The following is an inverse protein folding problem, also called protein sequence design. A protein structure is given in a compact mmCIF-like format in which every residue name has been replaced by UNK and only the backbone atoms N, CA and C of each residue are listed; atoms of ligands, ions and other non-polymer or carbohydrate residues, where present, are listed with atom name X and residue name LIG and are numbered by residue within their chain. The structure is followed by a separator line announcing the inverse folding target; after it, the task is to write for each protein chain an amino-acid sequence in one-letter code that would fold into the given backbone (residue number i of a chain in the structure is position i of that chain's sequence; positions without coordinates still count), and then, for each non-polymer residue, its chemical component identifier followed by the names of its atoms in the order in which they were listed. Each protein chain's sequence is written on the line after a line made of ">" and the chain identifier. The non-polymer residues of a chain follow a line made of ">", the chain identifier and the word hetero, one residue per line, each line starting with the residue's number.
data_IF_579036811884
#
_entry.id   IF_579036811884
#
_cell.length_a   1.000
_cell.length_b   1.000
_cell.length_c   1.000
_cell.angle_alpha   90.00
_cell.angle_beta   90.00
_cell.angle_gamma   90.00
#
_symmetry.space_group_name_H-M   'P 1'
#
loop_
_entity.id
_entity.type
_entity.pdbx_description
1 polymer ?
#
# COMPACT_ATOMS: atom_id res chain seq x y z
N UNK A 1 25.40 1.65 -8.71
CA UNK A 1 24.10 1.87 -9.14
C UNK A 1 24.14 0.72 -10.55
N UNK A 2 23.08 0.12 -10.94
CA UNK A 2 23.60 -0.69 -11.80
C UNK A 2 23.66 0.05 -13.09
N UNK A 3 23.55 -0.79 -14.39
CA UNK A 3 23.62 -0.25 -15.86
C UNK A 3 21.94 0.50 -15.92
N UNK A 4 20.59 -0.11 -15.56
CA UNK A 4 19.23 0.08 -15.80
C UNK A 4 19.06 1.33 -14.88
N UNK A 5 19.95 2.12 -14.06
CA UNK A 5 19.49 2.78 -13.01
C UNK A 5 19.62 4.41 -13.83
N UNK A 6 20.42 4.54 -14.63
CA UNK A 6 20.36 6.14 -15.69
C UNK A 6 19.30 5.74 -16.40
N UNK A 7 18.25 4.87 -17.07
CA UNK A 7 17.39 4.42 -17.66
C UNK A 7 15.97 4.87 -17.19
N UNK A 8 15.75 4.55 -16.03
CA UNK A 8 14.88 4.58 -14.55
C UNK A 8 14.83 5.92 -14.37
N UNK A 9 16.15 6.65 -13.97
CA UNK A 9 15.98 8.27 -13.68
C UNK A 9 15.69 9.10 -15.10
N UNK A 10 16.00 8.63 -16.24
CA UNK A 10 15.27 9.47 -17.06
C UNK A 10 13.59 8.98 -17.60
N UNK A 11 13.10 7.85 -16.65
CA UNK A 11 11.93 7.82 -16.79
C UNK A 11 11.22 8.23 -15.61
N UNK A 12 11.36 8.34 -14.14
CA UNK A 12 10.84 8.84 -12.86
C UNK A 12 11.05 10.26 -13.10
N UNK A 13 12.10 11.00 -14.19
CA UNK A 13 12.38 12.55 -14.17
C UNK A 13 11.45 12.86 -15.19
N UNK A 14 10.80 12.35 -15.84
CA UNK A 14 9.70 12.55 -16.72
C UNK A 14 10.53 13.30 -18.27
N UNK A 15 11.80 12.52 -18.42
CA UNK A 15 12.04 12.94 -19.48
C UNK A 15 11.69 11.63 -20.89
N UNK A 16 11.30 11.07 -20.66
CA UNK A 16 10.35 9.66 -21.02
C UNK A 16 8.68 9.89 -21.11
N UNK A 17 8.60 9.11 -22.34
CA UNK A 17 6.83 9.28 -21.92
C UNK A 17 6.51 8.05 -20.91
N UNK A 18 5.70 8.25 -20.28
CA UNK A 18 5.07 7.09 -19.46
C UNK A 18 4.58 6.10 -19.88
N UNK A 19 4.15 5.71 -21.01
CA UNK A 19 4.26 4.53 -22.02
C UNK A 19 5.46 3.70 -21.83
N UNK A 20 6.55 4.46 -21.92
CA UNK A 20 7.52 3.77 -22.54
C UNK A 20 8.35 3.35 -21.33
N UNK A 21 8.06 2.17 -20.81
CA UNK A 21 8.41 1.59 -19.30
C UNK A 21 8.85 0.15 -19.62
N UNK A 22 8.88 -0.57 -20.26
CA UNK A 22 8.77 -1.90 -20.81
C UNK A 22 10.23 -2.24 -20.40
N UNK A 23 11.43 -1.70 -20.95
CA UNK A 23 13.12 -1.72 -20.63
C UNK A 23 13.01 -1.01 -19.83
N UNK A 24 12.47 -0.77 -18.56
CA UNK A 24 13.03 -0.12 -17.33
C UNK A 24 13.54 -2.15 -16.38
N UNK A 25 14.54 -1.83 -16.17
CA UNK A 25 15.06 -3.17 -15.33
C UNK A 25 14.56 -3.05 -13.50
N UNK A 26 13.82 -4.27 -12.86
CA UNK A 26 13.05 -3.67 -11.93
C UNK A 26 14.71 -3.31 -10.79
N UNK A 27 15.51 -3.85 -11.09
CA UNK A 27 16.90 -3.64 -10.27
C UNK A 27 16.87 -2.15 -9.87
N UNK A 28 17.21 -1.52 -12.09
CA UNK A 28 17.13 0.29 -11.78
C UNK A 28 15.79 0.80 -10.68
N UNK A 29 14.95 0.50 -10.81
CA UNK A 29 13.75 0.66 -10.21
C UNK A 29 13.66 0.97 -8.76
N UNK A 30 14.23 -0.45 -8.23
CA UNK A 30 14.50 -0.50 -6.94
C UNK A 30 15.77 0.79 -6.20
N UNK A 31 16.75 0.58 -7.34
CA UNK A 31 17.72 1.60 -6.94
C UNK A 31 17.34 3.13 -6.87
N UNK A 32 15.89 3.13 -7.60
CA UNK A 32 15.67 4.90 -7.66
C UNK A 32 15.38 4.94 -5.65
N UNK A 33 14.29 4.14 -5.75
CA UNK A 33 13.93 3.83 -3.81
C UNK A 33 14.71 4.27 -3.17
N UNK A 34 16.12 3.21 -3.41
CA UNK A 34 16.99 3.24 -2.40
C UNK A 34 18.20 4.78 -2.10
N UNK A 35 17.81 5.07 -3.54
CA UNK A 35 18.31 6.68 -3.39
C UNK A 35 17.07 7.36 -3.21
N UNK A 36 16.46 7.47 -2.67
CA UNK A 36 14.75 8.25 -2.80
C UNK A 36 15.31 9.77 -2.32
N UNK A 37 16.55 10.14 -1.82
CA UNK A 37 16.67 11.62 -1.25
C UNK A 37 17.17 12.58 -2.80
N UNK A 38 18.28 11.22 -3.58
CA UNK A 38 18.64 12.24 -4.88
C UNK A 38 17.19 11.70 -5.93
N UNK A 39 16.36 11.65 -6.03
CA UNK A 39 15.05 11.31 -6.61
C UNK A 39 13.82 12.19 -6.52
N UNK A 40 13.96 12.33 -5.04
CA UNK A 40 12.75 13.01 -4.14
C UNK A 40 11.87 13.96 -5.32
N UNK A 41 12.39 14.83 -5.38
CA UNK A 41 12.03 16.18 -6.02
C UNK A 41 11.54 15.81 -7.66
N UNK A 42 12.02 14.69 -8.36
CA UNK A 42 11.24 13.85 -9.61
C UNK A 42 10.02 13.19 -8.68
N UNK A 43 10.12 12.37 -7.96
CA UNK A 43 9.30 11.89 -7.41
C UNK A 43 7.72 12.59 -6.96
N UNK A 44 8.31 13.16 -6.21
CA UNK A 44 6.77 13.99 -5.88
C UNK A 44 6.56 14.56 -6.94
N UNK A 45 7.04 15.77 -8.08
CA UNK A 45 6.18 16.13 -9.48
C UNK A 45 5.34 15.74 -10.03
N UNK A 46 6.19 14.10 -10.26
CA UNK A 46 5.45 12.96 -11.22
C UNK A 46 4.80 11.96 -10.47
N UNK A 47 4.60 11.66 -9.44
CA UNK A 47 4.23 10.38 -8.98
C UNK A 47 2.81 10.31 -9.71
N UNK A 48 1.90 10.92 -9.62
CA UNK A 48 0.44 10.48 -9.92
C UNK A 48 0.22 10.48 -11.35
N UNK A 49 1.51 10.70 -12.10
CA UNK A 49 1.69 10.46 -13.99
C UNK A 49 2.21 9.09 -14.26
N UNK A 50 3.17 8.46 -13.25
CA UNK A 50 3.69 7.15 -13.35
C UNK A 50 2.53 6.00 -13.83
N UNK A 51 3.06 5.04 -15.39
CA UNK A 51 1.86 4.24 -15.95
C UNK A 51 2.26 3.00 -14.11
N UNK A 52 1.20 2.23 -14.53
CA UNK A 52 0.32 1.50 -12.89
C UNK A 52 1.76 0.21 -12.64
N UNK A 53 2.37 -0.20 -13.94
CA UNK A 53 3.76 -1.19 -13.56
C UNK A 53 5.07 -0.30 -13.15
N UNK A 54 5.44 0.25 -13.92
CA UNK A 54 6.47 0.49 -13.04
C UNK A 54 6.01 1.64 -11.38
N UNK A 55 4.82 1.84 -11.51
CA UNK A 55 4.73 2.25 -9.88
C UNK A 55 4.38 1.18 -9.33
N UNK A 56 3.67 0.15 -9.38
CA UNK A 56 3.76 -0.82 -8.67
C UNK A 56 5.23 -1.42 -8.37
N UNK A 57 6.25 -1.28 -9.15
CA UNK A 57 7.49 -1.87 -8.86
C UNK A 57 8.48 -1.05 -7.94
N UNK A 58 8.01 0.69 -7.85
CA UNK A 58 8.58 1.76 -7.08
C UNK A 58 7.86 1.12 -5.80
N UNK A 59 7.05 1.40 -5.84
CA UNK A 59 5.85 1.37 -4.61
C UNK A 59 6.62 -0.04 -3.60
N UNK A 60 6.80 -1.09 -4.08
CA UNK A 60 7.63 -2.54 -3.96
C UNK A 60 9.15 -2.14 -3.05
N UNK A 61 9.51 -1.32 -3.83
CA UNK A 61 10.68 -1.18 -2.94
C UNK A 61 10.79 -0.38 -2.42
N UNK A 62 9.55 0.83 -2.36
CA UNK A 62 9.29 2.08 -1.38
C UNK A 62 8.69 1.00 -0.09
N UNK A 63 8.55 -0.11 -0.20
CA UNK A 63 8.10 -0.41 1.27
C UNK A 63 8.59 -0.44 2.48
N UNK A 64 10.77 -0.93 2.18
CA UNK A 64 11.62 -0.57 3.52
C UNK A 64 11.84 0.78 3.36
N UNK A 65 11.85 1.83 2.87
CA UNK A 65 11.91 3.28 2.57
C UNK A 65 11.40 4.24 4.16
N UNK A 66 11.83 5.09 4.34
CA UNK A 66 11.38 6.25 4.83
C UNK A 66 10.47 7.27 3.90
N UNK A 67 9.17 6.82 4.35
CA UNK A 67 8.71 7.81 3.00
C UNK A 67 7.99 9.55 3.81
N UNK A 68 8.52 10.08 3.65
CA UNK A 68 7.88 11.54 3.86
C UNK A 68 6.15 11.82 4.02
N UNK A 69 6.18 13.00 4.65
CA UNK A 69 4.57 13.20 4.18
C UNK A 69 4.19 13.33 3.13
N UNK A 70 5.26 14.56 2.27
CA UNK A 70 4.92 14.57 1.35
C UNK A 70 4.36 14.06 0.18
N UNK A 71 5.51 12.69 -0.06
CA UNK A 71 5.37 11.52 -0.67
C UNK A 71 3.93 10.73 0.06
N UNK A 72 3.81 10.45 1.33
CA UNK A 72 2.48 9.99 1.99
C UNK A 72 1.53 10.51 1.50
N UNK A 73 1.06 11.66 1.14
CA UNK A 73 0.38 12.23 0.63
C UNK A 73 -0.03 12.02 -0.93
N UNK A 74 0.59 12.12 -1.41
CA UNK A 74 0.17 11.74 -3.37
C UNK A 74 0.46 10.28 -3.52
N UNK A 75 0.86 8.99 -2.42
CA UNK A 75 0.51 7.99 -2.32
C UNK A 75 -0.78 7.94 -1.98
N UNK A 76 -1.64 8.36 -1.27
CA UNK A 76 -3.11 8.68 -0.46
C UNK A 76 -4.11 9.49 -1.95
N UNK A 77 -3.46 10.07 -2.44
CA UNK A 77 -3.86 10.72 -4.05
C UNK A 77 -4.21 10.00 -4.76
N UNK A 78 -3.22 8.75 -5.25
CA UNK A 78 -2.81 8.17 -6.16
C UNK A 78 -4.24 6.73 -5.88
N UNK A 79 -4.16 6.64 -5.05
CA UNK A 79 -5.04 5.42 -4.27
C UNK A 79 -6.17 5.86 -4.63
N UNK A 80 -6.74 6.76 -4.12
CA UNK A 80 -8.18 7.83 -4.30
C UNK A 80 -8.57 7.67 -5.69
N UNK A 81 -7.74 8.46 -6.63
CA UNK A 81 -7.71 8.23 -8.12
C UNK A 81 -7.97 6.63 -8.62
N UNK A 82 -7.09 5.88 -8.24
CA UNK A 82 -7.61 4.42 -8.78
C UNK A 82 -8.39 3.90 -8.24
N UNK A 83 -9.49 3.67 -6.64
CA UNK A 83 -10.85 3.46 -6.42
C UNK A 83 -11.22 4.30 -6.79
N UNK A 84 -11.37 5.51 -7.12
CA UNK A 84 -12.55 5.99 -8.09
C UNK A 84 -12.55 5.63 -9.50
N UNK A 85 -12.33 4.61 -10.25
CA UNK A 85 -12.09 4.70 -11.40
C UNK A 85 -13.13 2.98 -11.45
N UNK A 86 -13.91 2.89 -12.51
CA UNK A 86 -15.09 1.47 -12.30
C UNK A 86 -14.42 0.25 -12.32
N UNK A 87 -13.02 -0.05 -12.10
CA UNK A 87 -12.61 -1.18 -11.86
C UNK A 87 -10.82 -0.46 -11.55
N UNK A 88 -10.65 -0.32 -10.08
CA UNK A 88 -9.60 -0.05 -9.51
C UNK A 88 -8.44 -1.75 -9.28
N UNK A 89 -7.61 -1.40 -9.59
CA UNK A 89 -6.54 -2.03 -9.97
C UNK A 89 -6.04 -2.50 -8.25
N UNK A 90 -6.37 -3.86 -7.94
CA UNK A 90 -6.10 -4.08 -7.06
C UNK A 90 -4.57 -4.34 -6.97
N UNK A 91 -3.85 -4.99 -7.55
CA UNK A 91 -2.40 -4.79 -7.27
C UNK A 91 -1.52 -3.29 -7.26
N UNK A 92 -1.91 -2.22 -8.24
CA UNK A 92 -1.79 -1.28 -7.42
C UNK A 92 -1.78 -1.04 -6.38
N UNK A 93 -3.26 -0.94 -5.80
CA UNK A 93 -3.92 -0.65 -4.35
C UNK A 93 -2.94 -0.69 -3.29
N UNK A 94 -3.05 -1.94 -3.59
CA UNK A 94 -2.16 -3.19 -2.41
C UNK A 94 -0.79 -2.54 -2.38
N UNK A 95 0.10 -1.51 -3.56
CA UNK A 95 1.20 -2.00 -3.96
C UNK A 95 1.57 -0.30 -2.91
N UNK A 96 0.72 0.79 -3.53
CA UNK A 96 0.47 1.66 -2.51
C UNK A 96 0.29 1.58 -0.96
N UNK A 97 -0.38 0.70 -0.46
CA UNK A 97 -0.56 0.41 0.78
C UNK A 97 0.47 -0.06 1.32
N UNK A 98 1.61 -1.02 0.79
CA UNK A 98 2.75 -1.29 1.11
C UNK A 98 3.83 -0.30 1.35
N UNK A 99 3.72 0.34 0.36
CA UNK A 99 4.77 1.83 0.06
C UNK A 99 5.02 2.87 1.69
N UNK A 100 3.21 2.80 2.01
CA UNK A 100 3.18 3.80 2.97
C UNK A 100 3.55 2.86 4.33
N UNK A 101 4.00 1.81 4.31
CA UNK A 101 4.70 0.57 5.74
C UNK A 101 5.84 1.77 6.12
N UNK A 102 6.83 2.86 5.90
CA UNK A 102 7.51 3.04 6.25
C UNK A 102 7.12 4.29 6.74
N UNK A 103 5.83 5.41 6.27
CA UNK A 103 5.39 6.65 6.89
C UNK A 103 5.25 6.51 8.09
N UNK A 104 5.59 7.53 9.00
CA UNK A 104 5.23 7.89 10.15
C UNK A 104 3.81 8.67 10.19
N UNK A 105 3.19 8.84 9.58
CA UNK A 105 1.90 9.03 9.62
C UNK A 105 1.04 8.46 9.30
N UNK A 106 0.55 8.12 10.52
CA UNK A 106 -0.78 7.09 11.07
C UNK A 106 -1.94 7.49 10.61
N UNK A 107 -2.07 9.19 10.41
CA UNK A 107 -3.52 9.60 10.05
C UNK A 107 -3.28 8.94 8.66
N UNK A 108 -2.32 9.36 7.84
CA UNK A 108 -2.63 9.18 6.35
C UNK A 108 -2.70 7.30 6.04
N UNK A 109 -2.15 6.46 6.66
CA UNK A 109 -2.75 5.53 7.21
C UNK A 109 -4.32 4.62 7.52
N UNK A 110 -4.33 4.88 7.91
CA UNK A 110 -5.78 4.92 8.62
C UNK A 110 -6.85 5.08 7.64
N UNK A 111 -6.58 6.54 6.95
CA UNK A 111 -7.33 7.08 6.07
C UNK A 111 -7.44 6.49 4.70
N UNK A 112 -6.11 5.62 4.38
CA UNK A 112 -5.83 4.60 3.29
C UNK A 112 -6.76 3.20 3.42
N UNK A 113 -6.62 3.00 4.95
CA UNK A 113 -7.07 1.61 5.11
C UNK A 113 -8.50 1.70 5.17
N UNK A 114 -9.27 3.26 5.52
CA UNK A 114 -10.38 2.96 5.56
C UNK A 114 -11.06 3.32 4.04
N UNK A 115 -10.44 3.91 3.27
CA UNK A 115 -10.50 3.94 1.35
C UNK A 115 -11.17 2.39 1.27
N UNK A 116 -10.09 1.81 2.05
CA UNK A 116 -10.00 0.79 0.89
C UNK A 116 -10.76 -0.35 1.48
N UNK A 117 -11.43 -0.33 2.85
CA UNK A 117 -12.45 -0.99 3.32
C UNK A 117 -13.73 -0.29 3.30
N UNK A 118 -14.23 0.93 2.45
CA UNK A 118 -15.09 1.11 2.26
C UNK A 118 -15.20 1.21 0.48
N UNK A 119 -14.18 0.59 0.27
CA UNK A 119 -14.35 0.42 -1.45
C UNK A 119 -14.98 -1.00 -2.20
N UNK A 120 -15.17 -0.90 -3.39
CA UNK A 120 -15.67 -1.94 -4.10
C UNK A 120 -14.96 -3.06 -3.73
N UNK A 121 -13.37 -2.66 -3.68
CA UNK A 121 -12.51 -4.34 -3.71
C UNK A 121 -12.19 -4.45 -2.05
N UNK A 122 -12.98 -4.25 -1.32
CA UNK A 122 -12.77 -4.14 0.40
C UNK A 122 -13.01 -5.62 1.02
N UNK A 123 -13.63 -6.53 0.25
CA UNK A 123 -13.66 -7.46 0.24
C UNK A 123 -12.56 -8.82 -0.43
N UNK A 124 -11.76 -8.23 -1.03
CA UNK A 124 -10.78 -8.84 -2.17
C UNK A 124 -9.54 -9.54 -0.57
N UNK A 125 -9.04 -10.76 -1.13
CA UNK A 125 -8.13 -11.73 -0.34
C UNK A 125 -6.78 -10.87 -0.26
N UNK A 126 -6.19 -9.91 -1.36
CA UNK A 126 -4.98 -9.73 -1.38
C UNK A 126 -4.70 -8.04 -0.84
N UNK A 127 -5.99 -7.47 -0.80
CA UNK A 127 -6.37 -6.33 -0.07
C UNK A 127 -6.21 -6.09 1.47
N UNK A 128 -7.10 -7.06 1.89
CA UNK A 128 -7.22 -7.68 3.38
C UNK A 128 -6.10 -8.33 3.68
N UNK A 129 -5.41 -9.13 2.97
CA UNK A 129 -4.40 -9.78 3.91
C UNK A 129 -3.00 -8.31 3.68
N UNK A 130 -3.23 -7.87 2.48
CA UNK A 130 -2.01 -6.60 2.63
C UNK A 130 -2.43 -5.59 4.06
N UNK A 131 -3.77 -5.11 4.31
CA UNK A 131 -3.73 -4.43 5.62
C UNK A 131 -3.85 -5.35 6.66
N UNK A 132 -3.85 -6.20 6.90
CA UNK A 132 -3.07 -7.13 7.86
C UNK A 132 -2.03 -7.60 8.48
N UNK A 133 -1.39 -7.65 7.22
CA UNK A 133 0.44 -7.83 7.21
C UNK A 133 0.84 -6.48 7.53
N UNK A 134 0.79 -5.52 6.85
CA UNK A 134 1.66 -4.38 6.65
C UNK A 134 0.99 -3.21 7.71
N UNK A 135 -0.12 -3.46 8.07
CA UNK A 135 -1.40 -2.30 9.07
C UNK A 135 -1.59 -3.17 10.25
N UNK A 136 -1.07 -3.71 10.73
CA UNK A 136 -0.99 -4.72 12.14
C UNK A 136 -1.66 -3.81 12.77
N UNK A 137 -0.48 -2.92 13.38
CA UNK A 137 -0.16 -2.23 14.18
C UNK A 137 -1.49 -0.93 14.74
N UNK A 138 -2.41 -0.66 13.42
CA UNK A 138 -3.46 -0.14 13.39
C UNK A 138 -4.81 -0.36 13.56
N UNK A 139 -4.62 -1.39 13.57
CA UNK A 139 -5.66 -2.41 13.44
C UNK A 139 -6.05 -2.71 14.59
N UNK A 140 -5.82 -1.78 15.63
CA UNK A 140 -6.00 -1.82 17.31
C UNK A 140 -7.18 -1.20 17.41
N UNK A 141 -7.06 -0.02 16.80
CA UNK A 141 -8.54 0.62 16.73
C UNK A 141 -9.77 0.47 16.82
N UNK A 142 -10.42 0.24 17.46
CA UNK A 142 -11.84 -0.06 17.78
C UNK A 142 -12.66 -0.26 16.62
N UNK A 143 -12.51 0.58 16.15
CA UNK A 143 -13.97 1.11 14.98
C UNK A 143 -12.99 0.76 13.41
N UNK A 144 -12.02 0.71 13.25
CA UNK A 144 -11.29 0.30 12.52
C UNK A 144 -10.99 -1.52 12.70
N UNK A 145 -10.82 -2.01 13.75
CA UNK A 145 -10.74 -3.48 13.99
C UNK A 145 -12.14 -4.32 13.49
N UNK A 146 -13.49 -3.18 13.86
CA UNK A 146 -14.43 -4.02 13.88
C UNK A 146 -14.46 -3.99 12.16
N UNK A 147 -14.40 -2.61 11.55
CA UNK A 147 -14.88 -2.90 10.33
C UNK A 147 -13.87 -4.14 9.59
N UNK A 148 -12.85 -4.04 9.75
CA UNK A 148 -11.65 -4.73 8.69
C UNK A 148 -12.25 -6.30 9.20
N UNK A 149 -12.73 -6.81 10.66
CA UNK A 149 -13.38 -7.99 10.43
C UNK A 149 -14.70 -8.35 10.05
N UNK A 150 -15.60 -6.97 10.07
CA UNK A 150 -16.57 -7.40 9.14
C UNK A 150 -16.19 -7.35 7.59
N UNK A 151 -15.18 -6.72 7.06
CA UNK A 151 -15.06 -7.52 5.88
C UNK A 151 -14.04 -8.71 5.55
N UNK A 152 -13.68 -8.70 6.64
CA UNK A 152 -12.81 -10.09 6.19
C UNK A 152 -13.96 -11.68 6.92
N UNK A 153 -14.77 -11.42 7.36
CA UNK A 153 -15.80 -12.31 7.80
C UNK A 153 -16.96 -12.75 6.33
N UNK A 154 -17.22 -11.64 5.68
CA UNK A 154 -17.71 -11.34 4.47
C UNK A 154 -17.00 -12.06 2.92
N UNK A 155 -15.84 -11.84 2.94
CA UNK A 155 -14.75 -11.77 2.09
C UNK A 155 -14.44 -13.20 1.24
N UNK A 156 -13.67 -12.62 0.35
CA UNK A 156 -13.95 -13.82 -0.79
C UNK A 156 -12.86 -15.08 -0.49
N UNK A 157 -12.00 -14.73 0.78
CA UNK A 157 -11.10 -15.76 1.00
C UNK A 157 -11.65 -16.52 2.04
N UNK A 158 -13.46 -16.60 2.19
CA UNK A 158 -13.83 -17.81 2.96
C UNK A 158 -13.22 -18.08 4.21
N UNK A 159 -13.97 -19.11 4.85
CA UNK A 159 -14.04 -19.11 6.18
C UNK A 159 -12.08 -20.18 6.23
N UNK A 160 -12.10 -20.62 5.75
CA UNK A 160 -10.33 -20.63 5.92
C UNK A 160 -9.42 -19.81 5.46
N UNK A 161 -9.51 -18.80 5.19
CA UNK A 161 -9.12 -17.27 4.65
C UNK A 161 -9.07 -16.66 6.03
N UNK A 162 -10.21 -16.50 6.17
CA UNK A 162 -10.68 -15.57 7.73
C UNK A 162 -10.15 -16.47 8.67
N UNK A 163 -9.93 -17.30 8.89
CA UNK A 163 -8.98 -18.05 10.00
C UNK A 163 -7.48 -18.46 10.59
N UNK A 164 -7.17 -18.04 9.12
CA UNK A 164 -5.66 -18.09 8.60
C UNK A 164 -5.07 -16.45 8.78
N UNK A 165 -5.88 -15.58 8.04
CA UNK A 165 -5.13 -14.03 8.68
C UNK A 165 -5.91 -13.58 10.11
N UNK A 166 -6.63 -13.91 10.82
CA UNK A 166 -6.74 -13.90 12.22
C UNK A 166 -6.08 -14.55 13.19
N UNK A 167 -5.73 -15.99 12.56
CA UNK A 167 -4.60 -16.59 12.96
C UNK A 167 -3.31 -16.06 13.13
N UNK A 168 -2.68 -15.36 12.22
CA UNK A 168 -1.67 -14.73 12.04
C UNK A 168 -2.04 -13.37 12.94
N UNK A 169 -2.56 -12.65 12.58
CA UNK A 169 -2.68 -11.14 13.49
C UNK A 169 -2.42 -11.81 15.00
N UNK A 170 -3.26 -12.86 15.77
CA UNK A 170 -3.10 -12.70 16.93
C UNK A 170 -1.48 -13.24 17.48
N UNK A 171 -1.06 -13.71 16.44
CA UNK A 171 0.56 -13.65 17.33
C UNK A 171 1.03 -12.01 17.50
N UNK A 172 0.46 -11.15 17.24
CA UNK A 172 0.87 -10.20 17.43
C UNK A 172 0.06 -9.36 19.03
N UNK A 173 0.42 -9.17 19.85
CA UNK A 173 0.13 -9.05 21.45
C UNK A 173 -0.56 -7.87 21.71
N UNK A 174 -0.43 -6.74 20.79
CA UNK A 174 -1.50 -5.53 20.68
C UNK A 174 -2.95 -5.84 20.52
N UNK A 175 -2.75 -7.09 18.82
CA UNK A 175 -3.76 -7.04 18.19
C UNK A 175 -4.79 -7.76 19.11
N UNK A 176 -4.12 -9.05 19.51
CA UNK A 176 -4.79 -9.99 20.37
C UNK A 176 -5.60 -8.91 21.52
N UNK A 177 -5.11 -8.64 22.63
CA UNK A 177 -5.81 -7.79 23.30
C UNK A 177 -6.93 -7.15 22.78
N UNK A 178 -6.86 -6.27 21.53
CA UNK A 178 -7.68 -5.13 21.03
C UNK A 178 -8.52 -6.45 20.82
N UNK A 179 -8.44 -7.15 20.13
CA UNK A 179 -9.31 -8.35 19.60
C UNK A 179 -10.32 -8.80 20.84
N UNK A 180 -9.61 -9.21 21.92
CA UNK A 180 -10.64 -10.02 22.66
C UNK A 180 -10.75 -8.68 23.51
N UNK A 181 -10.85 -7.30 23.55
CA UNK A 181 -11.58 -6.29 24.08
C UNK A 181 -12.88 -6.39 23.56
N UNK A 182 -13.03 -6.37 22.07
CA UNK A 182 -13.94 -6.27 21.27
C UNK A 182 -15.19 -6.95 21.60
N UNK A 183 -14.79 -8.08 21.84
CA UNK A 183 -15.73 -9.36 22.00
C UNK A 183 -16.30 -9.78 23.97
N UNK A 184 -15.07 -8.67 24.20
CA UNK A 184 -15.57 -9.41 26.20
C UNK A 184 -17.40 -7.88 26.36
N UNK A 185 -17.01 -7.21 25.26
CA UNK A 185 -18.35 -6.28 26.06
C UNK A 185 -19.49 -6.28 24.82
N UNK A 186 -19.70 -7.55 24.24
CA UNK A 186 -20.88 -8.34 23.19
C UNK A 186 -21.89 -9.28 24.38
#
# INVERSE_FOLDING_TARGET
>A
KSQYYPLCQKYFSGKRQWSDWQDLGIQGIAEIAVNIEENKTHLLSNFTHYDAAPLIALCSALEHSNIDHKLAALISTKLEEDLSQDAPDISLCCALLRALHGSPDDTVKVSCINQLLGSEISDNAEVLTTIAVKMCDLLIQPTLLQLFLEKLAAGEAGQQGFSRILADLMFNEKFRIAFLHAFSFS
#
